data_IF_367369414861
#
_entry.id   IF_367369414861
#
_cell.length_a   1.000
_cell.length_b   1.000
_cell.length_c   1.000
_cell.angle_alpha   90.00
_cell.angle_beta   90.00
_cell.angle_gamma   90.00
#
_symmetry.space_group_name_H-M   'P 1'
#
loop_
_entity.id
_entity.type
_entity.pdbx_description
1 polymer ?
#
# COMPACT_ATOMS: atom_id res chain seq x y z
N UNK A 1 -35.78 -25.21 34.91
CA UNK A 1 -35.50 -24.05 35.00
C UNK A 1 -36.40 -22.97 34.06
N UNK A 2 -36.76 -21.98 34.85
CA UNK A 2 -37.60 -21.33 34.22
C UNK A 2 -37.10 -20.57 33.19
N UNK A 3 -38.21 -20.08 32.09
CA UNK A 3 -36.97 -19.88 30.89
C UNK A 3 -36.33 -18.06 30.83
N UNK A 4 -36.55 -17.57 32.22
CA UNK A 4 -36.11 -16.02 32.81
C UNK A 4 -35.01 -16.37 32.62
N UNK A 5 -34.78 -17.91 33.65
CA UNK A 5 -33.22 -17.57 34.09
C UNK A 5 -32.06 -18.14 32.93
N UNK A 6 -32.96 -19.06 31.74
CA UNK A 6 -31.81 -18.84 30.44
C UNK A 6 -31.51 -17.76 29.86
N UNK A 7 -32.40 -16.93 29.84
CA UNK A 7 -32.24 -15.49 28.92
C UNK A 7 -31.08 -14.71 29.86
N UNK A 8 -31.08 -15.13 31.19
CA UNK A 8 -30.34 -14.25 32.37
C UNK A 8 -28.46 -15.02 31.71
N UNK A 9 -28.44 -16.20 31.65
CA UNK A 9 -27.42 -16.32 31.86
C UNK A 9 -27.04 -16.70 30.50
N UNK A 10 -27.67 -16.66 29.18
CA UNK A 10 -27.26 -15.85 27.82
C UNK A 10 -27.13 -14.12 27.28
N UNK A 11 -27.84 -13.83 28.46
CA UNK A 11 -27.22 -12.43 28.69
C UNK A 11 -25.82 -12.11 29.32
N UNK A 12 -25.60 -12.95 30.46
CA UNK A 12 -24.27 -12.91 30.92
C UNK A 12 -23.13 -13.51 30.19
N UNK A 13 -23.01 -14.44 29.50
CA UNK A 13 -22.14 -15.50 28.56
C UNK A 13 -21.83 -14.33 27.15
N UNK A 14 -22.52 -13.72 26.81
CA UNK A 14 -22.66 -12.49 25.92
C UNK A 14 -21.45 -11.58 26.48
N UNK A 15 -22.10 -10.86 27.66
CA UNK A 15 -21.31 -9.86 28.14
C UNK A 15 -19.76 -10.32 28.89
N UNK A 16 -19.57 -11.47 29.00
CA UNK A 16 -18.40 -11.71 29.55
C UNK A 16 -17.30 -12.13 28.55
N UNK A 17 -18.28 -12.84 26.66
CA UNK A 17 -17.31 -12.96 25.98
C UNK A 17 -16.96 -11.61 25.09
N UNK A 18 -17.88 -10.17 25.44
CA UNK A 18 -17.46 -8.83 24.76
C UNK A 18 -16.19 -8.60 25.99
N UNK A 19 -16.53 -8.82 27.40
CA UNK A 19 -15.68 -8.72 28.35
C UNK A 19 -14.05 -8.75 27.78
N UNK A 20 -14.10 -10.02 27.30
CA UNK A 20 -13.50 -11.02 27.12
C UNK A 20 -12.54 -10.54 25.52
N UNK A 21 -12.97 -10.34 24.71
CA UNK A 21 -12.85 -9.32 23.35
C UNK A 21 -12.29 -7.77 23.77
N UNK A 22 -12.86 -7.35 24.87
CA UNK A 22 -12.48 -6.13 24.65
C UNK A 22 -11.04 -6.05 25.14
N UNK A 23 -10.60 -6.73 26.50
CA UNK A 23 -9.56 -6.92 26.67
C UNK A 23 -8.57 -7.65 26.51
N UNK A 24 -8.54 -8.39 25.37
CA UNK A 24 -7.86 -9.47 24.35
C UNK A 24 -7.32 -7.76 23.58
N UNK A 25 -8.03 -7.53 22.72
CA UNK A 25 -7.53 -6.82 21.62
C UNK A 25 -8.02 -5.08 21.95
N UNK A 26 -8.44 -4.52 23.10
CA UNK A 26 -8.94 -2.93 23.79
C UNK A 26 -7.68 -2.60 23.76
N UNK A 27 -6.55 -3.59 24.19
CA UNK A 27 -5.10 -2.66 24.64
C UNK A 27 -4.18 -2.37 23.60
N UNK A 28 -4.84 -3.60 22.45
CA UNK A 28 -3.59 -2.67 21.29
C UNK A 28 -4.55 -1.49 20.45
N UNK A 29 -5.64 -1.53 20.48
CA UNK A 29 -6.68 -0.14 19.65
C UNK A 29 -6.10 0.74 20.27
N UNK A 30 -5.67 1.22 21.36
CA UNK A 30 -5.10 2.34 22.47
C UNK A 30 -3.98 2.29 22.58
N UNK A 31 -3.29 1.74 22.06
CA UNK A 31 -1.72 1.77 22.66
C UNK A 31 -1.60 2.40 20.98
N UNK A 32 -1.79 3.91 20.84
CA UNK A 32 -1.14 5.18 20.17
C UNK A 32 0.13 5.68 20.88
N UNK A 33 1.40 4.92 20.80
CA UNK A 33 2.66 5.25 20.96
C UNK A 33 2.62 6.44 20.16
N UNK A 34 2.43 7.63 20.32
CA UNK A 34 2.98 8.65 19.89
C UNK A 34 4.41 9.15 20.40
N UNK A 35 5.34 8.80 19.39
CA UNK A 35 6.19 9.18 20.09
C UNK A 35 6.33 10.51 20.63
N UNK A 36 6.64 10.79 21.85
CA UNK A 36 6.86 12.57 22.73
C UNK A 36 8.02 12.69 21.70
N UNK A 37 8.07 13.75 20.77
CA UNK A 37 8.87 14.30 20.67
C UNK A 37 9.72 15.27 22.11
N UNK A 38 10.18 15.14 22.53
CA UNK A 38 10.64 16.21 23.63
C UNK A 38 11.60 17.33 22.95
N UNK A 39 10.89 18.25 21.84
CA UNK A 39 11.57 19.38 22.25
C UNK A 39 12.88 19.70 23.03
N UNK A 40 13.85 19.80 23.05
CA UNK A 40 15.18 20.42 24.24
C UNK A 40 14.84 21.89 24.60
N UNK A 41 14.23 22.01 25.67
CA UNK A 41 14.33 23.41 26.30
C UNK A 41 15.42 24.14 26.41
N UNK A 42 15.50 25.53 25.80
CA UNK A 42 16.46 26.34 25.30
C UNK A 42 16.24 27.11 26.90
N UNK A 43 17.06 26.65 27.68
CA UNK A 43 17.04 27.11 28.79
C UNK A 43 18.20 28.38 28.91
N UNK A 44 17.72 29.86 28.69
CA UNK A 44 18.49 30.94 29.02
C UNK A 44 18.99 31.21 30.27
N UNK A 45 20.40 31.01 30.64
CA UNK A 45 21.28 31.19 31.74
C UNK A 45 22.18 32.01 31.18
N UNK A 46 21.79 33.12 31.53
CA UNK A 46 23.62 34.31 31.24
C UNK A 46 24.96 34.24 31.80
N UNK A 47 25.63 33.39 31.07
CA UNK A 47 26.94 33.50 31.86
C UNK A 47 27.96 32.96 31.44
N UNK A 48 28.90 33.96 30.29
CA UNK A 48 30.55 34.46 30.30
C UNK A 48 31.22 33.05 29.82
N UNK A 49 31.69 33.15 28.06
CA UNK A 49 32.96 33.22 27.66
C UNK A 49 33.78 32.11 27.88
N UNK A 50 34.96 31.94 27.11
CA UNK A 50 34.90 31.79 25.26
C UNK A 50 35.87 30.52 24.95
N UNK A 51 35.90 30.30 24.01
CA UNK A 51 36.92 29.32 23.00
C UNK A 51 36.09 27.88 22.95
N UNK A 52 35.25 27.34 22.08
CA UNK A 52 35.20 26.46 21.16
C UNK A 52 34.56 26.77 19.94
N UNK A 53 35.05 27.26 18.82
CA UNK A 53 34.92 26.91 17.57
C UNK A 53 34.14 25.48 17.27
N UNK A 54 32.82 25.59 17.96
CA UNK A 54 32.04 24.15 16.94
C UNK A 54 31.18 24.41 16.35
N UNK A 55 31.62 24.13 15.03
CA UNK A 55 30.70 24.71 13.38
C UNK A 55 29.34 23.31 13.98
N UNK A 56 28.70 23.86 14.31
CA UNK A 56 27.23 23.02 14.27
C UNK A 56 26.88 23.09 12.83
N UNK A 57 27.05 21.84 12.40
CA UNK A 57 26.64 21.33 10.29
C UNK A 57 25.05 21.39 10.68
N UNK A 58 24.29 22.40 9.64
CA UNK A 58 23.44 22.73 9.02
C UNK A 58 22.77 21.21 9.28
N UNK A 59 21.71 20.75 10.30
CA UNK A 59 21.01 19.46 9.96
C UNK A 59 21.30 18.11 9.41
N UNK A 60 21.91 17.70 11.21
CA UNK A 60 21.68 16.19 10.48
C UNK A 60 20.22 15.62 10.60
N UNK A 61 20.06 15.00 9.38
CA UNK A 61 18.71 14.70 9.32
C UNK A 61 19.06 13.32 10.05
N UNK A 62 18.42 12.41 10.61
CA UNK A 62 18.48 11.52 11.84
C UNK A 62 17.91 10.65 10.46
N UNK A 63 18.87 9.79 9.81
CA UNK A 63 17.68 8.86 8.89
C UNK A 63 17.61 7.85 10.16
N UNK A 64 16.44 7.48 9.54
CA UNK A 64 15.55 6.51 10.57
C UNK A 64 16.33 4.89 9.65
N UNK A 65 16.63 4.38 10.70
CA UNK A 65 16.73 2.96 10.38
C UNK A 65 15.47 2.11 9.68
N UNK A 66 15.46 1.59 8.36
CA UNK A 66 15.01 0.57 7.82
C UNK A 66 15.13 -0.68 7.69
N UNK A 67 14.41 -1.62 8.85
CA UNK A 67 14.70 -2.94 9.58
C UNK A 67 13.63 -3.59 8.95
N UNK A 68 13.43 -4.67 9.38
CA UNK A 68 12.38 -5.71 8.98
C UNK A 68 11.24 -5.44 10.38
N UNK A 69 11.88 -4.76 11.33
CA UNK A 69 10.81 -4.54 12.31
C UNK A 69 10.37 -3.04 11.92
N UNK A 70 10.96 -2.14 11.26
CA UNK A 70 10.58 -0.76 11.28
C UNK A 70 10.22 -0.01 10.00
N UNK A 71 10.18 -1.05 8.74
CA UNK A 71 9.79 -1.00 7.19
C UNK A 71 8.40 -0.51 7.17
N UNK A 72 7.36 -1.45 7.70
CA UNK A 72 6.36 -0.54 7.49
C UNK A 72 5.66 0.14 8.09
N UNK A 73 6.30 0.75 9.30
CA UNK A 73 5.81 2.31 9.73
C UNK A 73 6.79 2.90 9.40
N UNK A 74 7.76 3.10 8.76
CA UNK A 74 8.45 3.76 7.73
C UNK A 74 7.58 3.88 6.73
N UNK A 75 7.30 2.79 5.81
CA UNK A 75 6.64 3.21 4.57
C UNK A 75 5.14 3.82 4.71
N UNK A 76 4.29 3.43 5.69
CA UNK A 76 2.72 4.34 6.65
C UNK A 76 3.33 5.60 6.56
N UNK A 77 4.69 6.02 7.37
CA UNK A 77 4.63 7.80 6.92
C UNK A 77 4.91 8.27 5.95
N UNK A 78 5.12 7.58 5.24
CA UNK A 78 5.69 8.03 3.41
C UNK A 78 4.68 9.06 2.93
N UNK A 79 4.74 10.18 2.75
CA UNK A 79 3.67 11.51 1.58
C UNK A 79 3.16 10.51 0.56
N UNK A 80 1.58 10.68 0.50
CA UNK A 80 0.87 9.98 -0.90
C UNK A 80 0.53 11.23 -1.39
N UNK A 81 0.36 11.29 -2.47
CA UNK A 81 -0.67 12.62 -3.00
C UNK A 81 -2.39 11.49 -3.47
N UNK A 82 -3.06 11.82 -3.09
CA UNK A 82 -4.93 11.50 -2.94
C UNK A 82 -5.23 11.46 -4.60
N UNK A 83 -4.60 12.17 -5.61
CA UNK A 83 -5.05 12.76 -6.85
C UNK A 83 -3.53 12.45 -7.42
N UNK A 84 -3.74 11.45 -8.70
CA UNK A 84 -2.55 11.10 -9.31
C UNK A 84 -2.71 10.26 -10.68
N UNK A 85 -1.85 10.24 -11.90
CA UNK A 85 -1.61 9.21 -12.97
C UNK A 85 -0.42 8.69 -12.78
N UNK A 86 -0.49 7.20 -13.18
CA UNK A 86 0.58 6.39 -13.46
C UNK A 86 0.84 5.50 -14.72
N UNK A 87 1.78 5.06 -14.56
CA UNK A 87 1.81 4.18 -15.68
C UNK A 87 2.59 3.16 -15.21
N UNK A 88 2.57 1.78 -15.31
CA UNK A 88 3.11 0.68 -14.88
C UNK A 88 3.31 0.00 -16.39
N UNK A 89 3.89 -1.56 -15.72
CA UNK A 89 4.36 -2.47 -16.58
C UNK A 89 3.71 -4.20 -15.87
N UNK A 90 3.00 -4.90 -15.72
CA UNK A 90 3.20 -6.02 -15.20
C UNK A 90 3.87 -7.55 -16.27
N UNK A 91 4.84 -8.17 -15.95
CA UNK A 91 5.28 -9.19 -16.42
C UNK A 91 5.02 -10.09 -15.56
N UNK A 92 4.75 -11.34 -16.58
CA UNK A 92 4.43 -12.64 -15.67
C UNK A 92 5.45 -13.66 -16.69
N UNK A 93 6.38 -14.10 -15.87
CA UNK A 93 7.36 -15.76 -16.83
C UNK A 93 7.15 -16.92 -16.12
N UNK A 94 7.04 -17.75 -17.40
CA UNK A 94 7.12 -19.10 -17.30
C UNK A 94 7.95 -19.80 -17.79
N UNK A 95 8.08 -21.24 -17.64
CA UNK A 95 9.43 -21.97 -19.02
C UNK A 95 8.82 -22.10 -20.12
N UNK A 96 10.05 -21.13 -20.79
CA UNK A 96 9.79 -20.89 -22.44
C UNK A 96 8.76 -19.87 -22.96
N UNK A 97 8.53 -19.24 -21.86
CA UNK A 97 7.68 -17.48 -22.29
C UNK A 97 7.65 -16.53 -21.19
N UNK A 98 7.58 -15.52 -21.85
CA UNK A 98 6.85 -14.45 -20.51
C UNK A 98 5.48 -13.92 -21.71
N UNK A 99 5.43 -12.98 -20.46
CA UNK A 99 3.65 -11.88 -21.08
C UNK A 99 3.84 -10.81 -20.64
N UNK A 100 3.42 -9.58 -20.83
CA UNK A 100 3.81 -8.16 -20.79
C UNK A 100 2.06 -7.78 -21.24
N UNK A 101 1.73 -6.87 -20.16
CA UNK A 101 0.61 -6.12 -19.74
C UNK A 101 1.11 -4.58 -19.57
N UNK A 102 0.66 -3.90 -20.20
CA UNK A 102 0.15 -1.90 -19.28
C UNK A 102 -0.66 -1.82 -18.96
N UNK A 103 -0.58 -1.40 -17.74
CA UNK A 103 -1.67 -0.58 -16.99
C UNK A 103 -1.56 0.91 -16.84
N UNK A 104 -2.60 1.64 -16.70
CA UNK A 104 -2.42 3.03 -16.48
C UNK A 104 -3.61 3.14 -15.35
N UNK A 105 -3.12 3.84 -14.48
CA UNK A 105 -3.80 3.99 -13.29
C UNK A 105 -4.06 5.94 -12.73
N UNK A 106 -5.43 6.07 -12.71
CA UNK A 106 -5.60 7.29 -12.48
C UNK A 106 -6.37 7.25 -10.66
N UNK A 107 -5.66 7.71 -10.13
CA UNK A 107 -6.58 7.75 -8.71
C UNK A 107 -6.97 9.50 -8.34
N UNK A 108 -8.05 9.78 -7.75
CA UNK A 108 -8.77 10.77 -7.55
C UNK A 108 -9.55 10.57 -6.33
N UNK A 109 -9.49 11.21 -4.64
CA UNK A 109 -10.08 11.34 -3.92
C UNK A 109 -10.83 10.23 -3.60
N UNK A 110 -10.11 9.09 -3.28
CA UNK A 110 -10.40 7.42 -2.97
C UNK A 110 -10.84 6.40 -4.14
N UNK A 111 -11.16 7.10 -4.91
CA UNK A 111 -11.31 6.19 -6.36
C UNK A 111 -10.42 6.01 -7.27
N UNK A 112 -10.04 5.20 -7.91
CA UNK A 112 -9.42 4.25 -8.69
C UNK A 112 -9.89 3.72 -10.21
N UNK A 113 -9.47 4.22 -11.03
CA UNK A 113 -9.74 3.43 -12.51
C UNK A 113 -8.28 2.96 -12.55
N UNK A 114 -8.22 1.77 -13.37
CA UNK A 114 -7.50 1.37 -14.22
C UNK A 114 -7.36 0.97 -15.41
N UNK A 115 -6.88 0.91 -16.26
CA UNK A 115 -6.92 0.63 -17.56
C UNK A 115 -5.92 -0.09 -18.17
N UNK A 116 -5.92 -1.91 -18.52
CA UNK A 116 -5.19 -2.30 -19.13
C UNK A 116 -5.06 -3.16 -20.24
N UNK A 117 -3.91 -2.71 -21.15
CA UNK A 117 -3.97 -3.55 -22.33
C UNK A 117 -3.63 -5.01 -21.89
N UNK A 118 -4.28 -6.10 -22.24
CA UNK A 118 -4.08 -7.96 -22.20
C UNK A 118 -2.98 -7.97 -23.41
N UNK A 119 -2.61 -8.76 -23.05
CA UNK A 119 -1.52 -9.52 -24.14
C UNK A 119 -2.38 -10.21 -25.77
N UNK A 120 -3.67 -10.70 -25.30
CA UNK A 120 -4.17 -10.46 -26.36
C UNK A 120 -4.75 -8.71 -27.14
N UNK A 121 -4.80 -8.11 -26.68
CA UNK A 121 -4.50 -7.14 -27.40
C UNK A 121 -6.44 -6.42 -26.72
N UNK A 122 -6.78 -6.95 -26.10
CA UNK A 122 -8.47 -6.87 -25.26
C UNK A 122 -7.38 -5.29 -24.05
N UNK A 123 -8.69 -4.50 -24.41
CA UNK A 123 -8.31 -3.74 -22.88
C UNK A 123 -9.47 -3.86 -22.01
N UNK A 124 -8.87 -4.10 -20.28
CA UNK A 124 -10.15 -4.06 -19.44
C UNK A 124 -10.02 -2.82 -18.55
N UNK A 125 -11.18 -2.79 -17.75
CA UNK A 125 -11.06 -1.70 -17.38
C UNK A 125 -11.74 -2.07 -16.05
N UNK A 126 -10.59 -1.58 -15.19
CA UNK A 126 -11.71 -1.19 -13.41
C UNK A 126 -11.60 -0.27 -12.89
N UNK A 127 -12.60 -0.02 -12.53
CA UNK A 127 -13.22 1.48 -11.22
C UNK A 127 -13.62 1.02 -9.92
N UNK A 128 -12.83 1.68 -9.46
CA UNK A 128 -13.30 0.99 -7.89
C UNK A 128 -13.30 2.10 -6.88
N UNK A 129 -14.32 2.16 -5.90
CA UNK A 129 -14.85 3.60 -5.01
C UNK A 129 -16.10 3.20 -4.08
N UNK A 130 -15.80 3.52 -2.90
CA UNK A 130 -17.14 2.93 -2.15
C UNK A 130 -17.21 1.56 -1.81
N UNK A 131 -16.41 1.09 -1.72
CA UNK A 131 -16.15 -0.45 -1.54
C UNK A 131 -16.97 -1.55 -2.61
N UNK A 132 -16.99 -0.80 -4.13
CA UNK A 132 -17.15 -1.47 -5.37
C UNK A 132 -16.68 -1.19 -6.06
N UNK A 133 -16.28 -2.24 -6.79
CA UNK A 133 -15.56 -2.68 -8.33
C UNK A 133 -16.33 -2.74 -9.25
N UNK A 134 -15.79 -2.09 -10.33
CA UNK A 134 -16.63 -1.78 -11.56
C UNK A 134 -16.10 -2.26 -12.28
N UNK A 135 -16.22 -3.42 -13.40
CA UNK A 135 -15.23 -4.16 -14.71
C UNK A 135 -15.83 -4.02 -15.86
N UNK A 136 -15.15 -3.96 -17.12
CA UNK A 136 -15.65 -3.94 -18.20
C UNK A 136 -13.99 -3.62 -19.67
N UNK A 137 -14.63 -4.07 -20.47
CA UNK A 137 -13.72 -4.51 -21.58
C UNK A 137 -14.19 -3.47 -22.93
N UNK A 138 -12.91 -2.99 -23.45
CA UNK A 138 -13.76 -1.50 -24.45
C UNK A 138 -14.51 -2.36 -25.74
N UNK A 139 -15.29 -1.46 -25.83
CA UNK A 139 -16.70 -1.68 -26.85
C UNK A 139 -17.58 -2.22 -26.50
N UNK A 140 -17.85 -2.34 -25.19
CA UNK A 140 -19.18 -2.74 -23.98
C UNK A 140 -19.57 -2.00 -23.69
N UNK A 141 -20.52 -2.00 -24.09
CA UNK A 141 -21.86 -0.57 -23.12
C UNK A 141 -22.08 -1.52 -21.36
N UNK A 142 -22.28 -2.56 -21.58
CA UNK A 142 -21.97 -3.53 -19.94
C UNK A 142 -21.21 -3.55 -19.57
N UNK A 143 -21.35 -3.24 -17.89
CA UNK A 143 -20.34 -3.27 -17.03
C UNK A 143 -20.57 -4.69 -16.14
N UNK A 144 -19.89 -5.16 -15.33
CA UNK A 144 -20.04 -6.18 -14.14
C UNK A 144 -19.64 -5.42 -12.60
N UNK A 145 -20.26 -6.17 -11.52
CA UNK A 145 -20.14 -5.51 -9.92
C UNK A 145 -19.25 -6.14 -9.31
N UNK A 146 -18.59 -6.09 -8.35
CA UNK A 146 -18.14 -6.60 -7.06
C UNK A 146 -17.79 -6.27 -6.09
N UNK A 147 -17.50 -6.84 -4.85
CA UNK A 147 -16.87 -6.03 -3.70
C UNK A 147 -15.60 -5.97 -3.88
N UNK A 148 -14.97 -4.63 -3.71
CA UNK A 148 -13.42 -4.49 -3.89
C UNK A 148 -12.83 -5.21 -4.01
N UNK A 149 -13.05 -5.60 -2.52
CA UNK A 149 -11.93 -6.36 -1.59
C UNK A 149 -11.91 -8.06 -2.21
N UNK A 150 -13.09 -8.58 -2.72
CA UNK A 150 -13.04 -9.71 -3.14
C UNK A 150 -12.61 -9.93 -4.71
N UNK A 151 -12.07 -9.13 -5.73
CA UNK A 151 -11.40 -8.40 -6.82
C UNK A 151 -10.71 -8.39 -6.61
N UNK A 152 -10.30 -7.36 -5.85
CA UNK A 152 -8.71 -6.72 -5.80
C UNK A 152 -7.67 -7.86 -5.95
N UNK A 153 -7.87 -9.28 -4.87
CA UNK A 153 -7.70 -10.08 -5.36
C UNK A 153 -7.63 -10.85 -6.99
N UNK A 154 -8.02 -10.74 -7.29
CA UNK A 154 -8.48 -11.29 -8.66
C UNK A 154 -6.97 -11.27 -9.40
N UNK A 155 -6.51 -12.38 -9.90
CA UNK A 155 -5.18 -12.64 -10.54
C UNK A 155 -4.91 -11.85 -12.05
N UNK A 156 -6.68 -11.48 -12.32
CA UNK A 156 -6.72 -10.95 -13.86
C UNK A 156 -5.60 -8.86 -13.46
N UNK A 157 -5.98 -9.01 -11.79
CA UNK A 157 -5.54 -7.52 -11.23
C UNK A 157 -3.95 -7.65 -11.02
N UNK A 158 -3.65 -8.88 -10.04
CA UNK A 158 -2.30 -8.86 -9.56
C UNK A 158 -1.51 -7.91 -9.59
N UNK A 159 -1.88 -6.23 -8.80
CA UNK A 159 -0.64 -4.77 -9.03
C UNK A 159 -0.94 -4.84 -7.62
N UNK A 160 -0.21 -5.45 -7.17
CA UNK A 160 0.87 -4.82 -5.63
C UNK A 160 0.43 -3.63 -5.69
N UNK A 161 -0.01 -3.38 -4.24
CA UNK A 161 0.65 -1.64 -3.91
C UNK A 161 1.04 -1.64 -2.64
N UNK A 162 1.76 -0.29 -2.15
CA UNK A 162 2.25 -0.09 -1.06
C UNK A 162 1.54 -0.85 0.68
N UNK A 163 -0.10 -0.82 0.11
CA UNK A 163 -0.87 -1.48 1.28
C UNK A 163 -0.60 -2.96 1.24
N UNK A 164 -0.48 -3.55 0.06
CA UNK A 164 0.24 -5.04 0.11
C UNK A 164 1.16 -5.40 1.00
N UNK A 165 2.39 -4.13 1.15
CA UNK A 165 3.53 -4.44 1.63
C UNK A 165 3.32 -3.94 3.76
N UNK A 166 1.91 -3.21 3.54
CA UNK A 166 1.75 -3.09 5.15
C UNK A 166 1.00 -3.96 5.42
N UNK A 167 -0.05 -4.84 4.69
CA UNK A 167 -0.52 -6.31 5.40
C UNK A 167 0.49 -6.92 5.08
N UNK A 168 1.19 -7.37 5.07
CA UNK A 168 2.54 -8.30 5.25
C UNK A 168 2.28 -8.50 6.40
N UNK A 169 2.43 -10.01 7.16
CA UNK A 169 3.22 -10.51 8.15
C UNK A 169 4.45 -10.33 8.72
N UNK A 170 4.51 -8.94 9.49
CA UNK A 170 6.28 -8.61 10.22
C UNK A 170 6.62 -9.81 10.47
N UNK A 171 6.37 -11.30 11.01
CA UNK A 171 7.74 -12.07 10.83
C UNK A 171 7.95 -12.74 9.61
N UNK A 172 7.26 -12.92 8.26
CA UNK A 172 7.97 -12.97 7.04
C UNK A 172 8.62 -11.91 6.71
N UNK A 173 8.53 -11.30 7.20
CA UNK A 173 10.01 -9.93 6.62
C UNK A 173 11.32 -10.53 6.55
N UNK A 174 12.37 -10.40 5.88
CA UNK A 174 13.50 -11.37 5.95
C UNK A 174 14.73 -9.84 5.78
N UNK A 175 14.69 -9.12 5.07
CA UNK A 175 15.51 -7.77 4.74
C UNK A 175 14.41 -6.61 4.19
N UNK A 176 15.16 -6.15 4.48
CA UNK A 176 14.67 -4.61 4.24
C UNK A 176 16.08 -3.43 4.64
N UNK A 177 15.23 -2.29 3.90
CA UNK A 177 16.85 -1.10 3.68
C UNK A 177 16.17 -0.14 2.56
N UNK A 178 17.17 1.30 2.35
CA UNK A 178 17.36 1.91 1.26
C UNK A 178 17.90 1.03 -0.25
N UNK A 179 17.06 1.27 -1.39
CA UNK A 179 17.85 0.63 -2.46
C UNK A 179 17.28 1.91 -3.30
N UNK A 180 18.51 1.94 -4.67
CA UNK A 180 17.78 2.77 -5.60
C UNK A 180 17.07 1.84 -7.02
N UNK A 181 16.24 1.97 -7.54
CA UNK A 181 15.36 1.53 -8.49
C UNK A 181 15.47 2.35 -9.89
N UNK A 182 16.23 2.22 -10.85
CA UNK A 182 16.27 2.80 -12.06
C UNK A 182 17.44 4.44 -11.24
N UNK A 183 16.85 5.50 -11.16
CA UNK A 183 16.97 6.59 -10.30
C UNK A 183 15.97 7.28 -8.86
N UNK A 184 15.32 6.30 -8.97
CA UNK A 184 14.30 6.20 -7.91
C UNK A 184 14.72 5.68 -6.39
N UNK A 185 15.09 6.71 -5.63
CA UNK A 185 14.91 6.23 -3.83
C UNK A 185 13.76 5.36 -3.66
N UNK A 186 14.17 3.75 -3.23
CA UNK A 186 12.89 3.60 -2.50
C UNK A 186 13.64 2.42 -1.41
N UNK A 187 12.43 2.56 -0.56
CA UNK A 187 12.06 1.28 0.21
C UNK A 187 11.97 0.39 -0.06
N UNK A 188 13.19 -0.97 0.16
CA UNK A 188 12.90 -1.90 0.04
C UNK A 188 12.90 -2.66 0.90
N UNK A 189 12.02 -4.26 0.51
CA UNK A 189 11.33 -4.65 1.63
C UNK A 189 11.38 -6.52 0.93
N UNK A 190 11.70 -7.74 1.36
CA UNK A 190 11.72 -9.02 1.61
C UNK A 190 11.48 -9.77 2.15
N UNK A 191 10.23 -10.64 1.46
CA UNK A 191 9.39 -11.33 2.08
C UNK A 191 10.01 -13.27 1.70
N UNK A 192 10.11 -13.97 2.55
CA UNK A 192 10.13 -15.40 2.48
C UNK A 192 9.01 -16.02 2.88
N UNK A 193 8.34 -16.79 2.17
CA UNK A 193 6.88 -17.53 1.83
C UNK A 193 7.17 -19.11 1.88
N UNK A 194 7.07 -19.45 3.14
CA UNK A 194 7.28 -21.11 3.03
C UNK A 194 6.11 -21.32 2.28
N UNK A 195 6.75 -22.48 1.94
CA UNK A 195 6.17 -23.23 0.80
C UNK A 195 6.82 -24.17 -0.53
N UNK A 196 6.59 -23.08 -1.79
CA UNK A 196 7.49 -23.40 -2.36
C UNK A 196 8.59 -22.59 -2.19
N UNK A 197 10.03 -22.40 -2.22
CA UNK A 197 10.76 -21.50 -2.40
C UNK A 197 10.30 -19.91 -2.82
N UNK A 198 9.49 -19.00 -2.21
CA UNK A 198 9.17 -18.31 -2.81
C UNK A 198 9.93 -16.63 -1.89
N UNK A 199 10.36 -15.88 -2.60
CA UNK A 199 10.79 -14.77 -2.16
C UNK A 199 10.21 -13.56 -2.98
N UNK A 200 8.93 -12.58 -2.39
CA UNK A 200 8.75 -11.51 -2.94
C UNK A 200 9.45 -10.44 -2.37
N UNK A 201 9.92 -9.19 -3.27
CA UNK A 201 10.89 -8.10 -3.39
C UNK A 201 9.13 -7.25 -3.29
N UNK A 202 9.62 -6.16 -2.83
CA UNK A 202 8.52 -4.97 -2.77
C UNK A 202 9.79 -3.43 -2.67
N UNK A 203 9.79 -2.45 -3.75
CA UNK A 203 10.08 -0.88 -3.78
C UNK A 203 9.31 -0.02 -3.63
N UNK A 204 9.22 0.81 -2.73
CA UNK A 204 8.46 1.71 -2.19
C UNK A 204 9.16 3.13 -2.35
N UNK A 205 8.42 3.99 -3.42
CA UNK A 205 9.13 5.22 -3.60
C UNK A 205 9.17 5.75 -2.73
N UNK A 206 10.64 7.05 -2.34
CA UNK A 206 10.34 7.63 -1.06
C UNK A 206 9.53 9.01 -1.37
N UNK A 207 9.91 9.43 -2.28
CA UNK A 207 9.07 10.51 -2.48
C UNK A 207 7.47 10.81 -3.07
N UNK A 208 7.42 9.36 -3.19
CA UNK A 208 6.27 8.96 -4.27
C UNK A 208 5.17 8.56 -3.01
N UNK A 209 5.96 7.89 -1.98
CA UNK A 209 5.19 6.76 -1.30
C UNK A 209 4.23 5.63 -1.94
N UNK A 210 4.37 5.71 -3.16
CA UNK A 210 4.11 4.59 -3.96
C UNK A 210 4.84 3.20 -4.45
N UNK A 211 3.92 2.09 -4.37
CA UNK A 211 4.70 1.04 -5.31
C UNK A 211 5.64 1.19 -6.57
N UNK A 212 6.29 1.30 -6.53
CA UNK A 212 7.67 1.82 -8.03
C UNK A 212 7.44 -0.09 -8.44
N UNK A 213 8.45 -1.00 -7.88
CA UNK A 213 8.41 -2.14 -8.02
C UNK A 213 7.71 -3.08 -7.58
N UNK A 214 7.75 -4.27 -7.28
CA UNK A 214 7.35 -5.63 -7.18
C UNK A 214 8.35 -6.63 -7.92
N UNK A 215 8.66 -7.95 -7.39
CA UNK A 215 8.96 -9.06 -7.68
C UNK A 215 8.96 -10.47 -7.20
N UNK A 216 8.63 -11.48 -7.72
CA UNK A 216 8.07 -12.44 -7.13
C UNK A 216 9.46 -13.63 -8.03
N UNK A 217 10.27 -14.27 -6.77
CA UNK A 217 10.73 -15.34 -7.33
C UNK A 217 10.11 -16.46 -6.88
N UNK A 218 10.32 -17.69 -7.80
CA UNK A 218 9.80 -19.00 -7.34
C UNK A 218 10.93 -20.27 -7.68
N UNK A 219 11.73 -21.26 -6.56
CA UNK A 219 12.74 -21.94 -6.86
C UNK A 219 13.94 -21.29 -7.56
N UNK A 220 14.17 -19.56 -7.02
CA UNK A 220 15.27 -18.73 -7.78
C UNK A 220 15.21 -18.56 -9.35
N UNK A 221 13.72 -18.47 -9.65
CA UNK A 221 12.99 -18.26 -11.05
C UNK A 221 12.41 -16.94 -10.99
N UNK A 222 12.56 -16.08 -11.45
CA UNK A 222 11.60 -14.79 -11.60
C UNK A 222 9.98 -15.27 -12.31
N UNK A 223 9.19 -14.59 -11.69
CA UNK A 223 7.73 -15.27 -11.94
C UNK A 223 7.14 -14.12 -12.09
N UNK A 224 7.26 -13.33 -11.68
CA UNK A 224 6.35 -12.25 -11.96
C UNK A 224 7.27 -10.50 -11.54
N UNK A 225 6.89 -9.88 -12.16
CA UNK A 225 7.64 -8.58 -11.79
C UNK A 225 6.70 -7.63 -12.77
N UNK A 226 6.58 -6.36 -11.51
CA UNK A 226 5.55 -5.05 -11.76
C UNK A 226 6.96 -4.03 -11.86
N UNK A 227 6.95 -2.91 -12.76
CA UNK A 227 7.39 -1.73 -12.81
C UNK A 227 6.50 -0.70 -12.80
N UNK A 228 6.74 0.15 -12.19
CA UNK A 228 6.25 1.80 -12.47
C UNK A 228 7.52 3.14 -12.86
N UNK A 229 8.12 2.79 -13.41
CA UNK A 229 9.27 3.82 -13.26
C UNK A 229 9.15 5.49 -14.42
N UNK A 230 7.85 5.52 -14.86
CA UNK A 230 7.49 6.30 -15.22
C UNK A 230 7.31 7.79 -14.30
N UNK A 231 7.22 9.14 -14.54
CA UNK A 231 6.83 9.92 -14.13
C UNK A 231 5.86 9.70 -13.16
N UNK A 232 5.46 10.22 -11.89
CA UNK A 232 4.19 10.25 -11.78
C UNK A 232 3.29 11.67 -11.89
N UNK A 233 2.46 11.82 -12.47
CA UNK A 233 1.77 13.12 -12.55
C UNK A 233 0.64 13.00 -11.70
N UNK A 234 0.96 14.48 -10.73
CA UNK A 234 0.06 14.82 -10.01
C UNK A 234 -0.45 16.11 -9.61
N UNK A 235 -1.22 16.76 -9.43
CA UNK A 235 -2.75 15.68 -9.42
C UNK A 235 -3.20 15.12 -10.84
N UNK A 236 -4.05 14.36 -10.58
CA UNK A 236 -4.43 13.46 -11.60
C UNK A 236 -4.75 14.62 -12.88
N UNK A 237 -4.79 13.87 -14.02
CA UNK A 237 -5.03 15.44 -15.22
C UNK A 237 -6.08 15.11 -15.16
N UNK A 238 -6.98 16.44 -16.06
CA UNK A 238 -8.40 16.92 -16.32
C UNK A 238 -9.05 15.93 -17.19
N UNK A 239 -8.13 15.00 -18.01
CA UNK A 239 -8.95 14.29 -18.66
C UNK A 239 -9.21 12.87 -18.73
N UNK A 240 -8.69 12.75 -17.03
CA UNK A 240 -9.10 11.34 -16.14
C UNK A 240 -11.26 11.22 -16.41
N UNK A 241 -11.21 10.10 -16.32
CA UNK A 241 -11.97 9.20 -16.24
C UNK A 241 -12.84 8.31 -15.43
N UNK A 242 -13.74 8.83 -14.51
CA UNK A 242 -14.73 7.98 -13.38
C UNK A 242 -15.35 7.64 -14.00
N UNK A 243 -16.04 7.59 -15.23
CA UNK A 243 -17.22 7.01 -16.11
C UNK A 243 -17.70 5.61 -16.70
N UNK A 244 -18.78 5.00 -16.48
CA UNK A 244 -18.90 3.71 -16.39
C UNK A 244 -19.52 3.77 -18.72
N UNK A 245 -19.21 2.93 -18.57
CA UNK A 245 -19.42 2.45 -20.38
C UNK A 245 -20.96 3.18 -20.71
N UNK A 246 -21.85 3.04 -19.91
CA UNK A 246 -23.52 3.18 -19.87
C UNK A 246 -23.22 4.97 -19.80
N UNK A 247 -22.37 5.46 -19.66
CA UNK A 247 -22.55 7.01 -19.56
C UNK A 247 -22.66 7.54 -18.13
N UNK A 248 -22.69 6.85 -16.72
CA UNK A 248 -22.81 7.19 -15.63
C UNK A 248 -21.53 7.90 -15.03
N UNK A 249 -21.70 8.51 -15.28
CA UNK A 249 -20.05 9.50 -13.54
C UNK A 249 -20.63 9.02 -12.11
N UNK A 250 -18.94 8.58 -11.86
CA UNK A 250 -19.17 7.78 -10.71
C UNK A 250 -18.72 9.15 -9.77
N UNK A 251 -17.61 9.74 -10.33
CA UNK A 251 -16.69 10.09 -9.61
C UNK A 251 -16.11 11.84 -10.70
N UNK A 252 -16.06 13.17 -10.18
CA UNK A 252 -15.80 13.85 -10.94
C UNK A 252 -14.38 14.91 -10.64
N UNK A 253 -13.74 14.41 -11.29
CA UNK A 253 -12.47 15.66 -10.21
C UNK A 253 -12.56 16.80 -9.99
N UNK A 254 -11.72 17.05 -8.38
CA UNK A 254 -11.93 17.99 -7.82
C UNK A 254 -11.37 19.49 -7.78
#
# INVERSE_FOLDING_TARGET
MEPKNRLLIAIAVIVLIAAAMFTSFGRSLFALNTPSVELPSLDTEPGTNPDSSSEQEPGQYQTVAVTPQTVQSVIATLARSDSYYRELTVETFWEGGSSALSVQVWTDGGWTHSRQVLPSGSVRHDLVGEDTLYYWYDGSQQYETAPADSLSSDLAQRLPTYETVLDLDPDTITAAGYELRGDLACVCVEVYLEGPDQVERYWVGVDSGLLVSAETEQDGQLTYRMTAYSPITAPCPAAASFTLPDGRELHSLS
#
